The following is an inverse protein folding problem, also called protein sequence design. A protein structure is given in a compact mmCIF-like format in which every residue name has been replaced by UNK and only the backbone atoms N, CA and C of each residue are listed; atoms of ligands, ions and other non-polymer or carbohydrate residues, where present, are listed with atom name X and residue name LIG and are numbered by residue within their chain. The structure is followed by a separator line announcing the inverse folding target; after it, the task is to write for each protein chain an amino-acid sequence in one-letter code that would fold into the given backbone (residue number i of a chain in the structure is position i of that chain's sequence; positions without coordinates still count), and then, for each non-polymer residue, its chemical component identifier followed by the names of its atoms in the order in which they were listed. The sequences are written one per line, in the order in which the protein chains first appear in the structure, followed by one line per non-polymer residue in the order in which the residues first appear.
data_IF_211923399450
#
_entry.id   IF_211923399450
#
_cell.length_a   1.000
_cell.length_b   1.000
_cell.length_c   1.000
_cell.angle_alpha   90.00
_cell.angle_beta   90.00
_cell.angle_gamma   90.00
#
_symmetry.space_group_name_H-M   'P 1'
#
loop_
_entity.id
_entity.type
_entity.pdbx_description
1 polymer ?
#
# COMPACT_ATOMS: atom_id res chain seq x y z
N UNK A 1 44.18 -35.08 -51.96
CA UNK A 1 44.06 -34.16 -50.67
C UNK A 1 43.66 -32.90 -50.69
N UNK A 2 42.26 -32.19 -51.11
CA UNK A 2 41.85 -31.38 -50.48
C UNK A 2 42.47 -30.15 -49.67
N UNK A 3 43.19 -29.26 -49.33
CA UNK A 3 43.79 -28.42 -47.96
C UNK A 3 42.31 -27.60 -48.37
N UNK A 4 41.83 -27.33 -47.39
CA UNK A 4 40.66 -26.60 -47.39
C UNK A 4 41.58 -24.94 -46.86
N UNK A 5 40.77 -23.70 -47.48
CA UNK A 5 41.14 -22.23 -48.04
C UNK A 5 41.35 -21.97 -46.66
N UNK A 6 41.95 -21.19 -46.13
CA UNK A 6 42.22 -20.34 -44.49
C UNK A 6 41.21 -19.44 -44.83
N UNK A 7 40.58 -19.05 -45.71
CA UNK A 7 39.18 -18.36 -45.78
C UNK A 7 38.02 -19.07 -45.48
N UNK A 8 37.85 -20.28 -45.79
CA UNK A 8 36.71 -21.15 -45.14
C UNK A 8 36.56 -20.96 -43.38
N UNK A 9 38.09 -21.21 -43.22
CA UNK A 9 37.85 -21.12 -41.62
C UNK A 9 38.20 -19.96 -40.79
N UNK A 10 38.38 -18.49 -41.40
CA UNK A 10 38.06 -17.29 -41.24
C UNK A 10 36.35 -16.72 -41.44
N UNK A 11 35.61 -17.45 -42.01
CA UNK A 11 34.01 -17.16 -42.00
C UNK A 11 33.42 -18.45 -41.01
N UNK A 12 34.00 -19.35 -41.01
CA UNK A 12 33.65 -20.47 -39.85
C UNK A 12 33.54 -20.28 -38.36
N UNK A 13 34.58 -19.30 -38.51
CA UNK A 13 35.39 -19.00 -36.72
C UNK A 13 34.16 -17.68 -36.43
N UNK A 14 34.54 -16.71 -37.96
CA UNK A 14 33.09 -15.67 -37.70
C UNK A 14 31.78 -15.25 -37.42
N UNK A 15 31.25 -16.97 -37.96
CA UNK A 15 29.64 -17.07 -37.36
C UNK A 15 29.58 -17.75 -36.60
N UNK A 16 30.63 -18.54 -36.09
CA UNK A 16 30.58 -19.30 -34.72
C UNK A 16 30.62 -18.31 -33.53
N UNK A 17 31.38 -17.39 -33.96
CA UNK A 17 31.57 -16.52 -32.28
C UNK A 17 30.82 -15.24 -32.23
N UNK A 18 30.02 -14.79 -33.66
CA UNK A 18 28.46 -14.12 -33.69
C UNK A 18 27.68 -14.82 -33.33
N UNK A 19 27.00 -15.95 -33.40
CA UNK A 19 25.86 -16.64 -33.01
C UNK A 19 25.93 -16.70 -31.65
N UNK A 20 26.69 -17.17 -30.99
CA UNK A 20 26.67 -17.51 -29.46
C UNK A 20 26.97 -16.29 -28.51
N UNK A 21 27.56 -15.41 -29.40
CA UNK A 21 27.45 -13.95 -28.46
C UNK A 21 25.75 -13.13 -28.13
N UNK A 22 25.01 -13.03 -29.62
CA UNK A 22 24.48 -12.66 -29.25
C UNK A 22 22.96 -13.63 -28.75
N UNK A 23 23.31 -14.39 -28.85
CA UNK A 23 22.77 -15.70 -28.03
C UNK A 23 22.22 -15.32 -26.69
N UNK A 24 23.64 -15.16 -26.59
CA UNK A 24 23.69 -14.40 -24.64
C UNK A 24 23.49 -13.52 -24.54
N UNK A 25 23.26 -12.53 -25.36
CA UNK A 25 22.62 -11.07 -25.37
C UNK A 25 20.80 -10.97 -25.41
N UNK A 26 20.81 -12.04 -26.20
CA UNK A 26 19.20 -12.31 -26.48
C UNK A 26 18.61 -13.01 -25.15
N UNK A 27 19.58 -14.15 -24.43
CA UNK A 27 18.90 -14.65 -22.88
C UNK A 27 19.15 -13.80 -21.81
N UNK A 28 20.16 -13.07 -21.92
CA UNK A 28 20.62 -11.61 -20.66
C UNK A 28 18.66 -10.88 -20.81
N UNK A 29 18.92 -10.53 -22.09
CA UNK A 29 17.87 -9.65 -22.51
C UNK A 29 16.29 -10.06 -21.73
N UNK A 30 16.06 -11.28 -22.38
CA UNK A 30 14.92 -11.88 -21.53
C UNK A 30 15.19 -12.50 -20.23
N UNK A 31 16.13 -12.62 -19.50
CA UNK A 31 16.28 -12.99 -18.20
C UNK A 31 15.85 -11.37 -17.43
N UNK A 32 16.59 -10.58 -18.04
CA UNK A 32 16.20 -8.62 -17.17
C UNK A 32 14.96 -8.70 -17.90
N UNK A 33 14.29 -8.25 -18.62
CA UNK A 33 12.89 -8.49 -18.90
C UNK A 33 12.31 -8.99 -18.31
N UNK A 34 12.49 -9.95 -17.92
CA UNK A 34 11.43 -10.84 -17.08
C UNK A 34 11.61 -10.98 -15.57
N UNK A 35 12.74 -10.52 -15.58
CA UNK A 35 12.82 -9.86 -13.79
C UNK A 35 12.29 -8.97 -13.47
N UNK A 36 12.29 -7.91 -14.36
CA UNK A 36 11.58 -6.31 -14.41
C UNK A 36 10.33 -6.44 -14.02
N UNK A 37 9.57 -7.45 -15.00
CA UNK A 37 7.80 -7.61 -15.29
C UNK A 37 7.60 -8.26 -14.03
N UNK A 38 8.40 -8.99 -13.61
CA UNK A 38 7.85 -10.13 -12.31
C UNK A 38 7.50 -9.16 -10.89
N UNK A 39 9.07 -8.38 -10.81
CA UNK A 39 9.24 -7.59 -9.68
C UNK A 39 8.22 -5.91 -9.91
N UNK A 40 7.89 -5.87 -10.51
CA UNK A 40 6.82 -4.50 -11.29
C UNK A 40 5.80 -5.31 -10.65
N UNK A 41 4.83 -6.53 -10.67
CA UNK A 41 3.87 -7.40 -10.95
C UNK A 41 3.75 -7.46 -9.69
N UNK A 42 4.41 -7.90 -8.57
CA UNK A 42 4.62 -7.82 -7.46
C UNK A 42 5.01 -6.82 -6.86
N UNK A 43 5.11 -5.43 -7.36
CA UNK A 43 5.01 -4.50 -6.34
C UNK A 43 4.02 -3.96 -6.72
N UNK A 44 3.17 -3.80 -7.59
CA UNK A 44 1.76 -3.37 -7.85
C UNK A 44 0.58 -4.50 -6.82
N UNK A 45 0.57 -5.91 -6.66
CA UNK A 45 0.15 -6.58 -6.17
C UNK A 45 0.60 -6.23 -4.36
N UNK A 46 2.00 -6.02 -3.94
CA UNK A 46 2.16 -5.60 -2.86
C UNK A 46 1.30 -4.26 -2.42
N UNK A 47 0.95 -3.24 -3.27
CA UNK A 47 1.15 -1.82 -3.08
C UNK A 47 -0.70 -2.29 -3.19
N UNK A 48 -1.26 -3.04 -3.90
CA UNK A 48 -2.82 -3.32 -3.83
C UNK A 48 -3.56 -4.16 -2.63
N UNK A 49 -2.53 -4.63 -2.12
CA UNK A 49 -2.80 -5.36 -0.82
C UNK A 49 -2.38 -4.49 0.40
N UNK A 50 -1.26 -3.48 0.41
CA UNK A 50 -1.27 -2.67 1.22
C UNK A 50 -0.85 -0.78 0.75
N UNK A 51 -2.22 -0.80 0.58
CA UNK A 51 -2.09 0.75 -0.21
C UNK A 51 -1.71 2.09 0.68
N UNK A 52 -1.29 1.39 1.91
CA UNK A 52 -0.27 2.11 2.98
C UNK A 52 1.02 1.47 3.28
N UNK A 53 1.96 1.31 2.71
CA UNK A 53 3.34 0.85 3.37
C UNK A 53 4.32 1.49 3.76
N UNK A 54 4.29 3.15 3.73
CA UNK A 54 4.94 3.85 4.26
C UNK A 54 4.88 4.36 5.53
N UNK A 55 5.90 5.11 6.23
CA UNK A 55 5.10 5.59 7.51
C UNK A 55 3.96 7.00 7.14
N UNK A 56 4.24 8.12 6.34
CA UNK A 56 3.58 9.40 5.34
C UNK A 56 2.22 8.74 5.15
N UNK A 57 1.72 7.65 4.55
CA UNK A 57 0.72 6.94 4.62
C UNK A 57 0.24 6.57 5.71
N UNK A 58 0.50 6.00 6.36
CA UNK A 58 0.16 5.73 8.15
C UNK A 58 -0.29 7.13 8.65
N UNK A 59 0.29 8.35 8.93
CA UNK A 59 -0.09 9.50 9.39
C UNK A 59 -1.14 10.35 8.27
N UNK A 60 -1.06 9.98 6.98
CA UNK A 60 -1.93 10.60 6.19
C UNK A 60 -3.33 9.95 6.79
N UNK A 61 -3.46 8.92 7.02
CA UNK A 61 -4.38 8.31 7.66
C UNK A 61 -5.14 8.09 8.72
N UNK A 62 -4.22 8.23 9.63
CA UNK A 62 -4.20 9.11 10.99
C UNK A 62 -4.91 9.84 11.27
N UNK A 63 -4.33 10.72 10.49
CA UNK A 63 -4.95 12.33 10.50
C UNK A 63 -6.47 12.42 9.60
N UNK A 64 -6.96 11.25 9.13
CA UNK A 64 -7.93 11.18 8.45
C UNK A 64 -9.10 11.04 8.80
N UNK A 65 -8.88 10.06 9.30
CA UNK A 65 -9.85 9.04 10.58
C UNK A 65 -10.00 10.31 11.69
N UNK A 66 -8.93 10.43 12.96
CA UNK A 66 -9.05 11.69 13.38
C UNK A 66 -10.29 12.88 13.29
N UNK A 67 -9.69 13.35 11.72
CA UNK A 67 -10.80 14.50 11.64
C UNK A 67 -12.29 14.24 11.07
N UNK A 68 -12.24 13.03 10.65
CA UNK A 68 -13.58 12.69 10.58
C UNK A 68 -14.47 11.98 12.19
N UNK A 69 -13.81 11.75 13.21
CA UNK A 69 -14.14 11.66 14.47
C UNK A 69 -14.65 12.77 14.83
N UNK A 70 -13.84 13.38 14.82
CA UNK A 70 -14.05 15.27 15.61
C UNK A 70 -15.12 15.97 14.46
N UNK A 71 -15.20 15.88 13.12
CA UNK A 71 -16.13 15.96 12.50
C UNK A 71 -17.26 15.77 13.18
N UNK A 72 -17.22 14.50 13.40
CA UNK A 72 -18.67 13.68 13.38
C UNK A 72 -18.85 14.08 14.55
N UNK A 73 -18.35 14.37 15.91
CA UNK A 73 -18.45 14.52 17.17
C UNK A 73 -19.28 15.84 17.26
N UNK A 74 -18.73 17.29 16.51
CA UNK A 74 -18.90 18.24 16.40
C UNK A 74 -20.33 18.67 16.19
N UNK A 75 -20.64 17.85 15.36
CA UNK A 75 -21.97 17.52 14.08
C UNK A 75 -23.38 17.35 15.65
N UNK A 76 -22.68 16.84 16.51
CA UNK A 76 -23.56 15.76 17.06
C UNK A 76 -23.85 14.41 16.99
N UNK A 77 -23.18 14.17 16.08
CA UNK A 77 -23.69 12.88 15.45
C UNK A 77 -23.34 11.33 16.23
N UNK A 78 -22.29 11.69 16.89
CA UNK A 78 -21.20 10.85 18.03
C UNK A 78 -22.05 11.21 19.37
N UNK A 79 -22.77 10.88 19.99
CA UNK A 79 -23.42 11.03 21.61
C UNK A 79 -23.15 9.79 22.39
N UNK A 80 -22.98 9.91 23.55
CA UNK A 80 -23.12 9.50 24.56
C UNK A 80 -22.37 7.99 24.45
N UNK A 81 -22.96 6.36 24.39
CA UNK A 81 -21.57 5.60 24.90
C UNK A 81 -21.14 4.76 23.27
N UNK A 82 -22.39 5.51 22.24
CA UNK A 82 -21.05 5.21 20.59
C UNK A 82 -20.10 6.39 20.56
N UNK A 83 -19.81 7.46 21.29
CA UNK A 83 -19.00 7.95 21.11
C UNK A 83 -17.48 7.92 22.28
N UNK A 84 -17.84 7.08 23.41
CA UNK A 84 -16.71 6.38 24.09
C UNK A 84 -16.27 5.34 23.40
N UNK A 85 -17.07 4.18 22.34
CA UNK A 85 -16.77 3.29 21.97
C UNK A 85 -16.03 3.97 20.78
N UNK A 86 -16.03 4.77 20.25
CA UNK A 86 -14.99 5.21 18.69
C UNK A 86 -14.16 5.75 19.06
N UNK A 87 -14.58 6.78 20.28
CA UNK A 87 -13.20 7.11 21.16
C UNK A 87 -11.92 6.39 21.25
N UNK A 88 -12.42 4.66 22.32
CA UNK A 88 -11.55 3.75 22.46
C UNK A 88 -10.57 2.82 21.42
N UNK A 89 -11.47 3.00 20.45
CA UNK A 89 -11.04 2.28 19.29
C UNK A 89 -10.30 3.16 18.66
N UNK A 90 -10.14 4.84 18.57
CA UNK A 90 -8.80 5.55 18.05
C UNK A 90 -7.79 6.28 19.04
N UNK A 91 -7.99 5.66 20.09
CA UNK A 91 -6.76 5.64 21.11
C UNK A 91 -6.32 4.36 20.55
N UNK A 92 -6.75 3.62 20.84
CA UNK A 92 -6.35 2.07 20.72
C UNK A 92 -4.93 2.18 19.15
N UNK A 93 -6.02 2.97 17.67
CA UNK A 93 -5.28 3.06 16.56
C UNK A 93 -3.81 3.80 16.65
N UNK A 94 -3.98 5.25 17.45
CA UNK A 94 -3.02 6.05 17.79
C UNK A 94 -1.86 5.20 18.99
N UNK A 95 -2.24 4.79 19.59
CA UNK A 95 -1.07 3.71 20.38
C UNK A 95 -0.55 2.79 19.39
N UNK A 96 -1.07 2.27 18.84
CA UNK A 96 -0.43 1.50 17.30
C UNK A 96 0.29 2.09 16.67
N UNK A 97 -0.20 3.13 15.97
CA UNK A 97 0.45 3.91 15.47
C UNK A 97 1.92 4.46 15.92
N UNK A 98 1.61 5.17 17.42
CA UNK A 98 2.83 5.05 17.96
C UNK A 98 3.94 3.90 17.81
N UNK A 99 4.18 2.56 17.91
CA UNK A 99 4.52 1.50 18.50
C UNK A 99 5.20 1.36 16.83
N UNK A 100 4.55 1.44 15.60
CA UNK A 100 4.50 1.33 14.17
C UNK A 100 5.83 2.30 13.93
N UNK A 101 5.77 3.68 14.46
CA UNK A 101 6.80 4.98 14.47
C UNK A 101 8.00 4.36 15.18
N UNK A 102 7.87 4.36 16.31
CA UNK A 102 8.75 3.10 17.81
C UNK A 102 9.94 2.38 16.75
N UNK A 103 9.05 1.44 16.01
CA UNK A 103 9.86 0.64 15.74
C UNK A 103 10.70 1.47 14.23
N UNK A 104 9.87 1.68 13.50
CA UNK A 104 10.69 2.02 12.40
C UNK A 104 11.67 2.81 12.49
N UNK A 105 11.62 3.95 13.56
CA UNK A 105 12.88 4.91 13.96
C UNK A 105 14.34 3.49 14.40
N UNK A 106 13.50 2.14 15.16
CA UNK A 106 15.08 1.33 14.83
C UNK A 106 15.46 1.01 14.13
N UNK A 107 14.82 1.12 13.04
CA UNK A 107 15.23 0.42 11.72
C UNK A 107 15.38 1.42 11.04
N UNK A 108 15.73 2.57 10.88
CA UNK A 108 15.78 3.45 9.77
C UNK A 108 17.07 3.68 9.07
N UNK A 109 18.42 2.77 10.24
CA UNK A 109 19.54 2.62 9.10
C UNK A 109 19.28 1.31 7.73
N UNK A 110 18.03 1.01 8.37
CA UNK A 110 18.59 -0.31 7.17
C UNK A 110 18.74 -0.06 5.52
N UNK A 111 19.12 -0.61 4.47
CA UNK A 111 18.82 -0.26 3.02
C UNK A 111 17.65 -0.21 2.71
N UNK A 112 16.94 -1.18 3.00
CA UNK A 112 15.47 -1.33 2.80
C UNK A 112 14.72 0.21 3.34
N UNK A 113 14.71 1.01 4.15
CA UNK A 113 14.45 2.09 4.26
C UNK A 113 14.69 3.04 4.08
N UNK A 114 15.75 3.21 3.46
CA UNK A 114 16.67 4.13 2.55
C UNK A 114 15.79 3.55 1.02
N UNK A 115 15.80 2.67 0.75
CA UNK A 115 15.24 2.22 -0.81
C UNK A 115 13.73 2.36 -0.91
N UNK A 116 12.84 1.96 -0.07
CA UNK A 116 11.37 1.75 0.22
C UNK A 116 10.60 2.77 0.96
N UNK A 117 11.15 3.45 1.93
CA UNK A 117 10.64 3.86 3.12
C UNK A 117 10.12 3.51 3.76
N UNK A 118 10.54 2.60 4.08
CA UNK A 118 9.75 1.40 5.22
C UNK A 118 10.76 0.26 5.25
N UNK A 119 10.58 -0.39 5.98
CA UNK A 119 11.32 -2.46 6.79
C UNK A 119 10.11 -2.71 5.93
N UNK A 120 10.57 -3.97 5.56
CA UNK A 120 9.86 -4.97 4.86
C UNK A 120 8.87 -5.92 6.10
N UNK A 121 9.80 -5.83 7.43
CA UNK A 121 9.02 -6.68 8.82
C UNK A 121 7.77 -5.68 9.58
N UNK A 122 7.91 -4.47 8.57
CA UNK A 122 6.75 -3.75 9.19
C UNK A 122 5.60 -3.79 8.68
N UNK A 123 5.88 -4.65 7.11
CA UNK A 123 4.44 -4.69 5.93
C UNK A 123 3.44 -4.91 7.11
N UNK A 124 3.66 -6.64 7.66
CA UNK A 124 2.28 -7.39 8.19
C UNK A 124 1.78 -6.18 9.06
N UNK A 125 2.34 -5.69 10.29
CA UNK A 125 1.36 -4.49 11.11
C UNK A 125 1.32 -3.28 10.78
N UNK A 126 1.83 -2.42 10.05
CA UNK A 126 1.30 -1.35 8.94
C UNK A 126 -0.67 -1.84 8.14
N UNK A 127 -0.05 -3.11 7.65
CA UNK A 127 -1.49 -3.44 6.61
C UNK A 127 -2.55 -3.76 7.85
N UNK A 128 -2.35 -4.66 9.01
CA UNK A 128 -3.40 -4.87 10.24
C UNK A 128 -3.73 -3.45 10.86
N UNK A 129 -2.94 -2.60 10.62
CA UNK A 129 -2.87 -1.34 11.59
C UNK A 129 -4.08 -0.50 10.15
N UNK A 130 -3.68 -0.51 9.16
CA UNK A 130 -4.94 0.19 7.95
C UNK A 130 -5.41 -0.65 7.96
N UNK A 131 -6.40 -1.43 8.27
CA UNK A 131 -7.25 -2.42 7.57
C UNK A 131 -8.27 -1.74 9.37
N UNK A 132 -7.33 -1.66 10.52
CA UNK A 132 -8.50 -1.22 11.89
C UNK A 132 -8.70 -0.10 11.21
N UNK A 133 -8.24 0.99 11.17
CA UNK A 133 -8.01 2.69 10.63
C UNK A 133 -9.09 2.19 9.57
N UNK A 134 -9.46 1.69 8.78
CA UNK A 134 -10.42 1.63 7.40
C UNK A 134 -11.92 1.10 8.31
N UNK A 135 -11.70 -0.01 8.68
CA UNK A 135 -13.21 -0.27 9.36
C UNK A 135 -13.45 0.68 10.61
N UNK A 136 -12.74 1.69 11.26
CA UNK A 136 -13.11 2.64 11.99
C UNK A 136 -13.58 3.79 11.41
N UNK A 137 -12.81 3.84 10.06
CA UNK A 137 -13.33 5.05 9.48
C UNK A 137 -14.76 4.47 8.71
N UNK A 138 -15.18 3.24 8.04
CA UNK A 138 -16.16 2.88 7.34
C UNK A 138 -17.63 3.19 9.12
N UNK A 139 -17.29 2.47 10.21
CA UNK A 139 -17.94 2.44 11.03
C UNK A 139 -18.57 4.59 11.71
N UNK A 140 -17.78 5.11 11.47
CA UNK A 140 -18.03 6.64 12.18
C UNK A 140 -19.12 7.32 10.59
N UNK A 141 -18.32 7.05 9.38
CA UNK A 141 -19.39 7.52 7.95
C UNK A 141 -20.51 6.99 8.29
N UNK A 142 -20.41 5.35 8.70
CA UNK A 142 -21.78 4.81 8.82
C UNK A 142 -22.74 5.42 9.71
N UNK A 143 -22.24 5.87 10.70
CA UNK A 143 -22.76 6.38 11.84
C UNK A 143 -22.81 7.76 11.12
N UNK A 144 -22.25 8.53 10.64
CA UNK A 144 -23.04 10.28 10.16
C UNK A 144 -24.10 10.26 8.95
N UNK A 145 -23.90 8.89 8.28
CA UNK A 145 -24.68 8.70 7.47
C UNK A 145 -26.46 8.17 7.66
N UNK A 146 -26.14 7.44 9.01
CA UNK A 146 -27.28 6.87 9.52
C UNK A 146 -28.32 8.33 10.35
N UNK A 147 -27.54 9.13 10.70
CA UNK A 147 -28.38 9.86 11.83
C UNK A 147 -28.40 11.33 10.22
N UNK A 148 -27.93 11.06 9.62
CA UNK A 148 -28.28 12.03 8.64
C UNK A 148 -29.53 11.80 7.82
N UNK A 149 -30.12 10.47 7.63
CA UNK A 149 -30.69 10.12 6.90
C UNK A 149 -31.98 9.90 8.04
N UNK A 150 -31.78 9.81 9.28
CA UNK A 150 -32.79 9.83 10.46
C UNK A 150 -33.58 11.25 10.39
N UNK A 151 -32.56 12.08 10.82
CA UNK A 151 -32.51 13.69 10.57
C UNK A 151 -34.24 13.90 9.37
N UNK A 152 -33.18 13.42 8.25
CA UNK A 152 -34.01 13.72 7.02
C UNK A 152 -35.25 12.60 7.03
N UNK A 153 -36.01 11.80 7.63
CA UNK A 153 -36.91 11.15 7.64
C UNK A 153 -37.75 11.86 8.88
N UNK A 154 -37.15 11.87 9.77
CA UNK A 154 -37.95 13.12 10.72
C UNK A 154 -38.70 14.45 10.12
N UNK A 155 -37.84 15.06 9.10
CA UNK A 155 -38.22 16.60 8.75
C UNK A 155 -39.31 16.09 7.66
N UNK A 156 -39.50 14.65 6.98
CA UNK A 156 -40.07 14.40 5.87
C UNK A 156 -41.36 13.85 6.79
N UNK A 157 -41.50 13.94 7.21
CA UNK A 157 -42.36 13.07 8.65
C UNK A 157 -43.35 14.67 9.41
N UNK A 158 -42.71 15.33 9.62
CA UNK A 158 -43.01 16.78 10.27
C UNK A 158 -43.65 17.65 9.16
N UNK A 159 -43.39 17.32 8.14
CA UNK A 159 -43.85 18.26 6.72
C UNK A 159 -45.44 17.63 5.48
N UNK A 160 -45.20 16.11 6.34
CA UNK A 160 -46.48 15.69 5.77
C UNK A 160 -47.31 15.51 7.00
N UNK A 161 -47.33 16.12 7.80
CA UNK A 161 -48.47 15.93 9.20
C UNK A 161 -49.12 17.41 9.03
N UNK A 162 -48.40 18.40 8.26
CA UNK A 162 -48.68 19.83 8.08
C UNK A 162 -49.75 19.95 6.77
#
# INVERSE_FOLDING_TARGET
MDIPSIEDFVHQVSDDAGVGDSHNILVYILLFGSTVLITSVLWSLIRSQYPCITIAGLETKEKRVYGLFQDAVEKGTLVGQTRQIIEMKQIELEYRASQIRMRNLGLASSMWFIYLGFHPQLAPTLSTWYNDADTLEQEIQFKVESDTQRRCREELQRRAEV
#
